data_IF_787713628063
#
_entry.id   IF_787713628063
#
_cell.length_a   1.000
_cell.length_b   1.000
_cell.length_c   1.000
_cell.angle_alpha   90.00
_cell.angle_beta   90.00
_cell.angle_gamma   90.00
#
_symmetry.space_group_name_H-M   'P 1'
#
loop_
_entity.id
_entity.type
_entity.pdbx_description
1 polymer ?
#
# COMPACT_ATOMS: atom_id res chain seq x y z
N UNK A 1 48.20 -26.81 82.38
CA UNK A 1 46.62 -26.94 82.40
C UNK A 1 46.34 -27.08 81.48
N UNK A 2 45.36 -28.15 80.65
CA UNK A 2 44.99 -28.50 79.23
C UNK A 2 44.20 -28.99 78.69
N UNK A 3 43.12 -28.06 78.88
CA UNK A 3 41.65 -28.44 78.43
C UNK A 3 41.47 -29.02 77.12
N UNK A 4 41.41 -30.58 76.94
CA UNK A 4 41.12 -31.15 75.69
C UNK A 4 39.73 -30.98 75.03
N UNK A 5 39.71 -30.45 74.04
CA UNK A 5 38.65 -30.83 72.71
C UNK A 5 37.82 -32.12 72.85
N UNK A 6 36.68 -31.85 73.29
CA UNK A 6 35.45 -32.94 73.49
C UNK A 6 33.93 -32.96 73.17
N UNK A 7 33.65 -31.68 73.14
CA UNK A 7 31.82 -31.50 72.73
C UNK A 7 31.78 -30.78 71.51
N UNK A 8 32.44 -30.03 70.38
CA UNK A 8 31.72 -29.37 69.75
C UNK A 8 31.68 -29.30 68.29
N UNK A 9 31.91 -30.80 67.90
CA UNK A 9 31.41 -31.30 66.32
C UNK A 9 30.42 -32.66 66.06
N UNK A 10 29.09 -32.78 66.94
CA UNK A 10 28.10 -33.37 66.09
C UNK A 10 27.05 -32.35 65.91
N UNK A 11 26.93 -30.78 65.98
CA UNK A 11 25.78 -29.99 66.40
C UNK A 11 26.16 -29.51 64.85
N UNK A 12 27.47 -29.21 64.26
CA UNK A 12 27.46 -27.84 63.49
C UNK A 12 27.55 -28.56 62.25
N UNK A 13 27.74 -29.94 61.96
CA UNK A 13 27.37 -30.84 61.28
C UNK A 13 26.09 -31.43 60.53
N UNK A 14 25.31 -31.69 61.59
CA UNK A 14 23.79 -31.52 61.37
C UNK A 14 22.81 -30.09 61.01
N UNK A 15 23.28 -28.78 61.64
CA UNK A 15 22.92 -27.85 61.34
C UNK A 15 23.63 -27.41 59.41
N UNK A 16 24.55 -27.74 59.24
CA UNK A 16 24.94 -27.53 57.85
C UNK A 16 24.17 -28.13 56.94
N UNK A 17 24.21 -29.64 57.44
CA UNK A 17 23.36 -30.62 56.69
C UNK A 17 21.99 -30.19 56.39
N UNK A 18 21.05 -29.78 57.17
CA UNK A 18 19.72 -29.59 57.42
C UNK A 18 19.53 -28.04 56.24
N UNK A 19 20.67 -27.02 56.64
CA UNK A 19 20.87 -26.11 55.99
C UNK A 19 20.81 -26.04 54.37
N UNK A 20 21.78 -27.33 53.71
CA UNK A 20 22.00 -27.57 52.41
C UNK A 20 20.83 -28.68 51.93
N UNK A 21 19.80 -29.00 52.95
CA UNK A 21 18.89 -29.70 52.46
C UNK A 21 17.56 -28.60 52.19
N UNK A 22 17.78 -27.74 52.95
CA UNK A 22 16.68 -26.54 52.76
C UNK A 22 16.86 -25.33 51.70
N UNK A 23 18.14 -25.02 51.47
CA UNK A 23 18.85 -24.78 50.08
C UNK A 23 18.41 -25.41 49.02
N UNK A 24 18.79 -26.84 49.08
CA UNK A 24 18.30 -27.64 47.87
C UNK A 24 16.70 -27.90 47.88
N UNK A 25 16.08 -27.40 48.55
CA UNK A 25 14.36 -28.11 47.97
C UNK A 25 13.90 -26.21 47.99
N UNK A 26 14.71 -25.58 47.89
CA UNK A 26 14.19 -24.20 47.98
C UNK A 26 14.79 -23.53 46.16
N UNK A 27 16.11 -24.23 45.94
CA UNK A 27 16.86 -24.11 44.71
C UNK A 27 16.06 -25.16 43.25
N UNK A 28 15.08 -25.45 43.45
CA UNK A 28 14.34 -25.83 42.07
C UNK A 28 14.78 -24.23 41.39
N UNK A 29 15.71 -24.14 40.64
CA UNK A 29 14.87 -23.59 39.38
C UNK A 29 13.71 -24.14 38.57
N UNK A 30 12.59 -23.47 39.25
CA UNK A 30 11.49 -23.77 38.13
C UNK A 30 11.92 -23.05 36.92
N UNK A 31 12.50 -23.63 36.28
CA UNK A 31 12.95 -23.15 34.81
C UNK A 31 11.51 -22.70 33.97
N UNK A 32 11.42 -21.51 34.41
CA UNK A 32 10.51 -20.59 33.66
C UNK A 32 9.76 -21.17 32.22
N UNK A 33 9.44 -21.59 32.00
CA UNK A 33 9.70 -22.14 30.10
C UNK A 33 8.78 -21.07 29.68
N UNK A 34 9.15 -20.20 28.78
CA UNK A 34 8.99 -19.01 28.26
C UNK A 34 8.06 -19.67 27.33
N UNK A 35 6.69 -19.10 27.30
CA UNK A 35 5.76 -19.41 25.85
C UNK A 35 6.44 -18.98 25.17
N UNK A 36 6.28 -19.81 23.82
CA UNK A 36 6.71 -19.03 22.44
C UNK A 36 5.43 -19.04 21.17
N UNK A 37 5.49 -18.44 20.34
CA UNK A 37 4.21 -18.72 19.47
C UNK A 37 4.53 -18.43 18.34
N UNK A 38 4.49 -18.83 17.47
CA UNK A 38 4.96 -18.99 15.88
C UNK A 38 4.03 -19.08 15.02
N UNK A 39 3.93 -18.57 13.71
CA UNK A 39 3.29 -18.37 12.49
C UNK A 39 3.78 -19.21 11.51
N UNK A 40 2.96 -19.86 10.36
CA UNK A 40 3.64 -20.02 9.24
C UNK A 40 2.28 -19.92 8.47
N UNK A 41 2.85 -19.45 7.57
CA UNK A 41 4.50 -19.14 7.01
C UNK A 41 4.43 -17.69 7.27
N UNK A 42 5.58 -17.04 7.37
CA UNK A 42 5.66 -15.72 8.17
C UNK A 42 5.63 -14.84 7.14
N UNK A 43 5.65 -15.25 5.94
CA UNK A 43 4.94 -14.29 4.66
C UNK A 43 3.67 -15.10 4.52
N UNK A 44 2.46 -14.45 3.85
CA UNK A 44 1.02 -15.11 3.37
C UNK A 44 0.52 -14.64 2.98
N UNK A 45 -0.62 -14.50 2.09
CA UNK A 45 -1.00 -13.69 0.71
C UNK A 45 -2.40 -14.03 1.48
N UNK A 46 -3.28 -12.55 1.07
CA UNK A 46 -4.51 -12.67 1.29
C UNK A 46 -5.20 -14.27 1.15
N UNK A 47 -5.90 -14.43 1.83
CA UNK A 47 -6.71 -15.62 1.84
C UNK A 47 -5.83 -17.19 1.95
N UNK A 48 -5.03 -17.06 2.72
CA UNK A 48 -4.03 -18.20 2.46
C UNK A 48 -4.59 -18.47 3.93
N UNK A 49 -4.78 -19.77 4.45
CA UNK A 49 -4.37 -20.56 5.32
C UNK A 49 -3.20 -20.03 6.37
N UNK A 50 -3.47 -19.40 7.49
CA UNK A 50 -1.81 -19.74 8.06
C UNK A 50 -1.93 -20.97 9.48
N UNK A 51 -0.85 -21.45 9.80
CA UNK A 51 -0.89 -21.94 11.00
C UNK A 51 -0.25 -21.10 12.54
N UNK A 52 -0.80 -20.73 13.36
CA UNK A 52 -0.26 -20.75 14.46
C UNK A 52 0.20 -21.77 15.49
N UNK A 53 1.00 -21.99 16.27
CA UNK A 53 1.74 -23.21 16.69
C UNK A 53 2.61 -22.52 18.14
N UNK A 54 2.25 -22.45 19.22
CA UNK A 54 2.51 -22.07 20.81
C UNK A 54 3.27 -23.54 21.45
N UNK A 55 4.01 -23.27 21.81
CA UNK A 55 4.83 -24.42 22.85
C UNK A 55 5.52 -23.46 24.28
N UNK A 56 5.13 -24.15 25.34
CA UNK A 56 6.05 -23.66 26.92
C UNK A 56 4.42 -23.12 27.35
N UNK A 57 3.52 -23.32 27.42
CA UNK A 57 1.96 -23.25 27.92
C UNK A 57 1.78 -24.39 29.25
N UNK A 58 0.90 -23.93 30.27
CA UNK A 58 0.67 -25.44 30.70
C UNK A 58 -0.05 -26.02 29.96
N UNK A 59 0.30 -27.50 30.38
CA UNK A 59 -0.67 -28.93 30.16
C UNK A 59 -2.25 -28.40 30.77
N UNK A 60 -2.99 -28.83 29.66
CA UNK A 60 -4.11 -29.15 29.64
C UNK A 60 -4.76 -27.59 30.09
N UNK A 61 -3.79 -26.51 30.40
CA UNK A 61 -4.72 -24.87 31.04
C UNK A 61 -5.33 -24.51 29.28
N UNK A 62 -6.27 -23.44 29.28
CA UNK A 62 -6.82 -22.09 28.23
C UNK A 62 -5.99 -21.28 27.83
N UNK A 63 -5.82 -21.10 26.21
CA UNK A 63 -5.14 -20.31 25.89
C UNK A 63 -6.20 -19.36 25.11
N UNK A 64 -6.16 -17.79 25.26
CA UNK A 64 -6.76 -16.97 24.73
C UNK A 64 -5.82 -16.08 23.13
N UNK A 65 -6.02 -16.19 22.26
CA UNK A 65 -5.37 -16.13 21.28
C UNK A 65 -5.90 -14.39 20.60
N UNK A 66 -5.37 -13.67 19.81
CA UNK A 66 -5.81 -11.92 19.51
C UNK A 66 -5.09 -11.81 18.15
N UNK A 67 -5.09 -11.24 17.45
CA UNK A 67 -4.56 -10.73 16.09
C UNK A 67 -4.46 -9.06 15.97
N UNK A 68 -3.62 -8.27 16.39
CA UNK A 68 -3.42 -7.16 15.86
C UNK A 68 -3.63 -6.92 14.98
N UNK A 69 -4.18 -5.84 13.94
CA UNK A 69 -3.94 -5.49 12.41
C UNK A 69 -2.87 -4.07 12.60
N UNK A 70 -2.66 -4.10 11.07
CA UNK A 70 -1.79 -2.92 10.74
C UNK A 70 -2.24 -1.67 10.69
N UNK A 71 -3.72 -1.12 11.14
CA UNK A 71 -4.62 -0.71 11.39
C UNK A 71 -4.44 -0.45 13.06
N UNK A 72 -3.78 -1.26 14.12
CA UNK A 72 -4.00 -1.00 15.40
C UNK A 72 -5.19 -1.87 15.74
N UNK A 73 -6.30 -2.00 15.49
CA UNK A 73 -7.60 -2.66 15.60
C UNK A 73 -7.28 -4.39 16.13
N UNK A 74 -8.10 -5.07 16.87
CA UNK A 74 -7.61 -6.13 17.93
C UNK A 74 -9.02 -6.92 17.12
N UNK A 75 -8.48 -8.17 17.39
CA UNK A 75 -9.31 -9.00 17.10
C UNK A 75 -9.42 -10.09 17.66
N UNK A 76 -10.10 -11.06 18.34
CA UNK A 76 -10.15 -12.74 18.89
C UNK A 76 -9.72 -13.50 17.84
N UNK A 77 -9.62 -14.03 17.74
CA UNK A 77 -8.23 -15.18 16.89
C UNK A 77 -9.49 -16.86 17.37
N UNK A 78 -9.04 -17.53 18.09
CA UNK A 78 -9.13 -18.29 18.79
C UNK A 78 -9.01 -18.75 20.26
N UNK A 79 -9.94 -19.36 20.86
CA UNK A 79 -9.81 -20.02 22.25
C UNK A 79 -9.37 -21.54 22.17
N UNK A 80 -8.14 -21.96 22.85
CA UNK A 80 -7.83 -23.02 22.77
C UNK A 80 -7.24 -24.37 23.83
N UNK A 81 -7.45 -24.92 23.57
CA UNK A 81 -7.18 -26.28 25.34
C UNK A 81 -5.38 -26.83 24.65
N UNK A 82 -4.74 -26.36 25.35
CA UNK A 82 -3.16 -26.75 25.56
C UNK A 82 -3.02 -28.27 25.88
N UNK A 83 -2.15 -28.89 24.85
CA UNK A 83 -2.78 -30.61 25.12
C UNK A 83 -0.92 -30.85 26.15
N UNK A 84 -1.17 -32.19 26.23
CA UNK A 84 -0.85 -32.60 27.71
C UNK A 84 1.27 -32.40 27.20
N UNK A 85 1.70 -31.85 26.53
CA UNK A 85 3.19 -31.48 25.94
C UNK A 85 3.07 -29.87 26.08
N UNK A 86 1.74 -28.90 26.39
CA UNK A 86 1.93 -27.76 26.95
C UNK A 86 2.23 -26.66 25.30
N UNK A 87 1.28 -27.96 24.43
CA UNK A 87 1.77 -26.92 22.89
C UNK A 87 0.15 -26.90 22.28
N UNK A 88 -0.07 -26.28 21.90
CA UNK A 88 -1.41 -26.32 20.57
C UNK A 88 -0.95 -25.93 19.20
N UNK A 89 -1.55 -26.50 18.38
CA UNK A 89 -1.55 -25.71 16.74
C UNK A 89 -3.00 -25.39 16.36
N UNK A 90 -3.25 -24.19 15.50
CA UNK A 90 -4.10 -23.81 15.46
C UNK A 90 -4.28 -23.07 13.50
N UNK A 91 -5.00 -24.20 12.49
CA UNK A 91 -4.96 -23.56 11.37
C UNK A 91 -5.97 -22.97 10.95
N UNK A 92 -5.99 -21.36 10.25
CA UNK A 92 -7.12 -20.66 9.91
C UNK A 92 -6.61 -19.83 9.11
N UNK A 93 -7.73 -18.96 8.64
CA UNK A 93 -7.50 -17.96 7.30
C UNK A 93 -8.05 -16.54 7.80
N UNK A 94 -6.97 -15.71 8.27
CA UNK A 94 -7.09 -14.15 8.51
C UNK A 94 -8.43 -13.70 7.85
N UNK A 95 -9.90 -14.01 7.94
CA UNK A 95 -10.16 -13.74 6.74
C UNK A 95 -11.69 -13.37 7.93
N UNK A 96 -11.24 -12.27 8.98
CA UNK A 96 -12.03 -11.62 9.47
C UNK A 96 -13.21 -10.88 9.14
N UNK A 97 -14.14 -10.53 9.54
CA UNK A 97 -15.27 -10.01 9.54
C UNK A 97 -15.82 -10.21 8.28
N UNK A 98 -15.86 -11.36 7.42
CA UNK A 98 -16.47 -11.90 6.17
C UNK A 98 -16.48 -11.01 5.08
N UNK A 99 -15.01 -9.77 5.09
CA UNK A 99 -15.15 -8.94 4.67
C UNK A 99 -14.07 -9.15 3.50
N UNK A 100 -14.48 -9.15 1.98
CA UNK A 100 -13.82 -10.20 0.85
C UNK A 100 -12.10 -9.31 0.52
N UNK A 101 -11.69 -9.31 2.22
CA UNK A 101 -10.65 -8.37 1.75
C UNK A 101 -10.08 -8.14 3.55
N UNK A 102 -8.24 -9.23 3.30
CA UNK A 102 -7.72 -8.87 4.47
C UNK A 102 -6.94 -8.24 4.05
N UNK A 103 -6.50 -6.58 5.07
CA UNK A 103 -5.58 -5.90 4.83
C UNK A 103 -4.38 -6.12 4.55
N UNK A 104 -3.19 -5.65 3.46
CA UNK A 104 -1.98 -5.99 3.82
C UNK A 104 -1.15 -5.72 4.39
N UNK A 105 0.07 -5.54 4.92
CA UNK A 105 0.81 -6.04 5.95
C UNK A 105 1.14 -6.63 7.39
N UNK A 106 1.81 -5.97 8.38
CA UNK A 106 2.28 -6.71 9.48
C UNK A 106 0.66 -6.61 10.46
N UNK A 107 1.08 -8.34 10.35
CA UNK A 107 -0.27 -8.23 12.15
C UNK A 107 0.97 -9.05 13.19
N UNK A 108 0.36 -8.94 13.95
CA UNK A 108 1.03 -9.13 15.27
C UNK A 108 -0.28 -10.03 16.11
N UNK A 109 0.20 -11.39 16.55
CA UNK A 109 -0.35 -12.09 17.50
C UNK A 109 0.36 -12.11 18.38
N UNK A 110 -1.04 -12.39 19.87
CA UNK A 110 -0.74 -12.57 21.01
C UNK A 110 -1.19 -13.81 21.66
N UNK A 111 -0.81 -14.53 22.20
CA UNK A 111 -1.46 -15.68 22.90
C UNK A 111 -1.17 -15.96 24.50
N UNK A 112 -2.52 -16.06 25.10
CA UNK A 112 -2.12 -16.04 26.76
C UNK A 112 -3.07 -16.67 27.76
N UNK A 113 -2.29 -17.55 28.20
CA UNK A 113 -2.36 -19.02 29.23
C UNK A 113 -3.35 -18.25 30.36
N UNK A 114 -4.29 -18.49 30.45
CA UNK A 114 -5.81 -18.33 31.60
C UNK A 114 -5.14 -18.88 32.95
N UNK A 115 -4.60 -20.13 33.10
CA UNK A 115 -3.82 -20.29 34.70
C UNK A 115 -2.49 -19.85 34.75
N UNK A 116 -1.34 -20.38 33.84
CA UNK A 116 0.24 -19.95 33.73
C UNK A 116 -0.14 -18.24 33.68
N UNK A 117 -0.72 -17.15 32.96
CA UNK A 117 -0.82 -15.95 32.64
C UNK A 117 0.91 -16.00 31.96
N UNK A 118 1.14 -16.97 31.39
CA UNK A 118 1.97 -16.72 29.85
C UNK A 118 1.51 -16.72 28.58
N UNK A 119 2.44 -15.14 28.14
CA UNK A 119 1.88 -14.35 27.12
C UNK A 119 3.34 -14.95 26.18
N UNK A 120 3.13 -14.93 24.44
CA UNK A 120 4.07 -15.42 23.57
C UNK A 120 3.14 -14.16 22.44
N UNK A 121 4.07 -14.21 21.18
CA UNK A 121 3.71 -13.01 20.53
C UNK A 121 4.74 -13.91 19.03
N UNK A 122 3.78 -13.48 18.00
CA UNK A 122 4.16 -13.93 16.32
C UNK A 122 3.91 -12.60 15.42
N UNK A 123 4.67 -13.02 14.59
CA UNK A 123 4.70 -11.95 13.80
C UNK A 123 4.21 -12.39 11.82
N UNK A 124 3.23 -12.17 11.86
CA UNK A 124 2.87 -12.45 9.59
C UNK A 124 3.05 -11.11 9.46
N UNK A 125 3.36 -11.26 7.94
CA UNK A 125 3.33 -10.26 7.00
C UNK A 125 2.35 -10.84 6.17
N UNK A 126 1.61 -10.20 5.42
CA UNK A 126 0.32 -10.24 4.83
C UNK A 126 0.28 -9.67 3.18
N UNK A 127 1.01 -10.00 2.31
CA UNK A 127 0.97 -9.91 0.88
C UNK A 127 -0.53 -9.42 0.07
N UNK A 128 -0.32 -9.05 -0.60
CA UNK A 128 -1.67 -9.05 -2.00
C UNK A 128 -1.61 -10.18 -2.52
N UNK A 129 -2.69 -11.04 -2.14
CA UNK A 129 -2.81 -12.28 -2.90
C UNK A 129 -3.21 -11.95 -4.68
N UNK A 130 -2.31 -12.67 -5.38
CA UNK A 130 -2.80 -12.92 -7.40
C UNK A 130 -4.22 -12.99 -7.45
N UNK A 131 -4.58 -11.72 -8.09
CA UNK A 131 -6.38 -11.35 -8.14
C UNK A 131 -6.27 -12.72 -8.94
N UNK A 132 -7.15 -13.46 -9.27
CA UNK A 132 -8.36 -14.58 -9.61
C UNK A 132 -8.32 -13.77 -11.46
N UNK A 133 -7.75 -15.01 -12.21
CA UNK A 133 -7.99 -14.25 -13.90
C UNK A 133 -9.46 -14.25 -14.24
N UNK A 134 -9.22 -13.81 -14.95
CA UNK A 134 -10.71 -13.35 -15.92
C UNK A 134 -11.85 -14.92 -16.03
N UNK A 135 -12.84 -14.92 -15.76
CA UNK A 135 -13.65 -15.83 -15.71
C UNK A 135 -14.47 -16.15 -16.97
N UNK A 136 -14.40 -17.34 -17.71
CA UNK A 136 -14.92 -17.17 -19.13
C UNK A 136 -16.48 -16.59 -19.01
N UNK A 137 -17.34 -16.34 -17.95
CA UNK A 137 -18.55 -15.76 -17.94
C UNK A 137 -18.91 -14.77 -18.02
N UNK A 138 -17.91 -13.90 -17.69
CA UNK A 138 -17.38 -12.63 -17.59
C UNK A 138 -16.74 -11.91 -18.28
N UNK A 139 -17.18 -10.51 -19.38
CA UNK A 139 -16.67 -9.84 -20.00
C UNK A 139 -17.06 -8.23 -19.76
N UNK A 140 -15.31 -7.87 -19.63
CA UNK A 140 -15.07 -6.45 -19.47
C UNK A 140 -14.59 -6.17 -21.12
N UNK A 141 -15.19 -5.01 -21.38
CA UNK A 141 -14.73 -3.82 -22.61
C UNK A 141 -14.72 -2.65 -22.39
N UNK A 142 -13.67 -2.28 -22.93
CA UNK A 142 -13.39 -0.23 -22.48
C UNK A 142 -14.01 -0.27 -24.03
N UNK A 143 -14.12 0.94 -24.45
CA UNK A 143 -14.80 2.12 -25.78
C UNK A 143 -13.28 1.62 -26.31
N UNK A 144 -13.08 2.12 -25.84
CA UNK A 144 -11.24 2.72 -26.29
C UNK A 144 -9.94 1.72 -25.62
N UNK A 145 -9.23 0.78 -25.94
CA UNK A 145 -8.32 0.79 -25.05
C UNK A 145 -6.81 1.75 -24.73
N UNK A 146 -6.69 2.63 -25.54
CA UNK A 146 -5.82 3.88 -25.40
C UNK A 146 -6.70 5.03 -25.96
N UNK A 147 -6.50 5.97 -24.99
CA UNK A 147 -6.79 7.46 -25.20
C UNK A 147 -5.78 8.42 -24.44
N UNK A 148 -5.65 9.70 -24.78
CA UNK A 148 -4.88 10.48 -24.42
C UNK A 148 -5.29 10.91 -22.90
N UNK A 149 -4.59 11.65 -22.02
CA UNK A 149 -4.78 12.14 -20.77
C UNK A 149 -6.12 13.16 -21.36
N UNK A 150 -7.27 13.32 -20.22
CA UNK A 150 -8.28 14.24 -20.51
C UNK A 150 -9.61 13.70 -21.23
N UNK A 151 -9.44 12.69 -21.73
CA UNK A 151 -10.24 11.70 -22.55
C UNK A 151 -11.24 11.16 -21.28
N UNK A 152 -12.64 10.40 -21.62
CA UNK A 152 -13.41 9.91 -21.11
C UNK A 152 -12.99 8.52 -21.30
N UNK A 153 -12.64 7.28 -20.90
CA UNK A 153 -12.73 5.89 -20.75
C UNK A 153 -14.49 5.36 -20.71
N UNK A 154 -15.01 4.37 -21.19
CA UNK A 154 -16.45 4.15 -20.95
C UNK A 154 -16.28 2.70 -21.38
N UNK A 155 -15.92 1.96 -19.87
CA UNK A 155 -16.11 0.43 -19.50
C UNK A 155 -17.69 -0.28 -19.47
N UNK A 156 -17.51 -1.69 -20.24
CA UNK A 156 -19.11 -2.21 -20.03
C UNK A 156 -18.40 -3.29 -19.28
N UNK A 157 -19.66 -3.86 -18.49
CA UNK A 157 -19.16 -5.31 -18.09
C UNK A 157 -20.51 -6.48 -18.24
N UNK A 158 -20.55 -7.60 -18.61
CA UNK A 158 -21.53 -8.46 -18.66
C UNK A 158 -21.55 -9.62 -18.22
N UNK A 159 -21.88 -10.29 -18.11
CA UNK A 159 -22.64 -11.96 -17.45
C UNK A 159 -22.29 -12.02 -15.71
N UNK A 160 -22.78 -11.31 -15.16
CA UNK A 160 -23.27 -11.10 -13.72
C UNK A 160 -24.42 -11.75 -13.12
N UNK A 161 -24.40 -11.76 -12.68
CA UNK A 161 -25.98 -12.35 -12.25
C UNK A 161 -26.79 -11.09 -11.96
N UNK A 162 -28.21 -10.96 -12.51
CA UNK A 162 -29.14 -10.49 -12.11
C UNK A 162 -29.49 -9.31 -10.94
N UNK A 163 -29.04 -8.20 -10.60
CA UNK A 163 -29.55 -7.24 -9.51
C UNK A 163 -27.75 -7.96 -8.22
N UNK A 164 -26.85 -8.12 -8.56
CA UNK A 164 -25.75 -8.68 -7.76
C UNK A 164 -25.01 -7.44 -7.29
N UNK A 165 -24.16 -7.75 -6.75
CA UNK A 165 -23.20 -6.47 -6.45
C UNK A 165 -21.63 -6.91 -6.79
N UNK A 166 -21.42 -5.66 -7.29
CA UNK A 166 -20.13 -6.40 -7.84
C UNK A 166 -18.77 -5.01 -7.97
N UNK A 167 -18.16 -5.82 -7.48
CA UNK A 167 -16.92 -4.84 -6.56
C UNK A 167 -15.72 -4.66 -7.61
N UNK A 168 -15.47 -3.60 -7.78
CA UNK A 168 -15.02 -2.61 -8.55
C UNK A 168 -13.00 -2.20 -7.82
N UNK A 169 -12.05 -2.61 -9.01
CA UNK A 169 -10.80 -1.79 -8.51
C UNK A 169 -9.86 -1.60 -9.73
N UNK A 170 -9.57 -0.79 -9.23
CA UNK A 170 -8.34 0.25 -10.54
C UNK A 170 -7.02 0.11 -10.03
N UNK A 171 -6.19 -0.82 -11.06
CA UNK A 171 -4.96 -0.66 -11.13
C UNK A 171 -4.44 0.37 -11.33
N UNK A 172 -4.00 1.47 -11.28
CA UNK A 172 -2.65 2.24 -11.40
C UNK A 172 -1.41 1.98 -12.60
N UNK A 173 -0.38 2.42 -13.35
CA UNK A 173 0.70 2.22 -13.88
C UNK A 173 1.74 1.62 -12.71
N UNK A 174 1.97 2.52 -11.78
CA UNK A 174 2.77 2.12 -10.52
C UNK A 174 2.37 1.11 -10.00
N UNK A 175 1.23 0.06 -10.07
CA UNK A 175 0.77 -0.58 -9.40
C UNK A 175 0.09 -0.36 -8.65
N UNK A 176 -0.14 0.56 -7.62
CA UNK A 176 -1.04 0.70 -6.73
C UNK A 176 -2.87 0.73 -7.55
N UNK A 177 -3.63 -0.06 -6.04
CA UNK A 177 -4.86 -0.33 -6.58
C UNK A 177 -5.49 1.16 -5.32
N UNK A 178 -6.83 1.39 -6.58
CA UNK A 178 -8.13 1.97 -6.10
C UNK A 178 -9.28 1.52 -5.33
N UNK A 179 -10.21 1.05 -4.61
CA UNK A 179 -11.39 0.54 -4.74
C UNK A 179 -11.62 1.67 -5.02
N UNK A 180 -13.16 1.41 -6.21
CA UNK A 180 -14.11 2.26 -6.76
C UNK A 180 -15.30 1.74 -6.15
N UNK A 181 -15.08 1.25 -4.77
CA UNK A 181 -16.21 0.64 -4.39
C UNK A 181 -17.42 -0.31 -5.17
N UNK A 182 -18.56 -0.60 -4.81
CA UNK A 182 -19.71 -1.25 -5.65
C UNK A 182 -20.75 -0.57 -6.71
N UNK A 183 -20.87 -1.77 -7.56
CA UNK A 183 -22.32 -1.30 -8.41
C UNK A 183 -23.25 -2.57 -8.42
N UNK A 184 -24.56 -2.54 -8.55
CA UNK A 184 -25.47 -3.24 -8.90
C UNK A 184 -25.15 -3.81 -10.07
N UNK A 185 -25.79 -4.87 -10.68
CA UNK A 185 -25.79 -5.37 -11.90
C UNK A 185 -27.05 -5.25 -12.18
N UNK A 186 -27.14 -4.96 -13.53
CA UNK A 186 -28.82 -4.45 -13.96
C UNK A 186 -29.91 -5.93 -14.38
N UNK A 187 -31.02 -6.11 -14.54
CA UNK A 187 -31.60 -7.02 -14.83
C UNK A 187 -30.93 -8.13 -15.97
N UNK A 188 -30.27 -7.80 -17.04
CA UNK A 188 -29.42 -8.59 -17.71
C UNK A 188 -28.08 -8.81 -17.49
N UNK A 189 -27.96 -8.30 -16.10
CA UNK A 189 -26.12 -8.77 -15.43
C UNK A 189 -24.95 -7.88 -15.78
N UNK A 190 -25.29 -6.72 -16.55
CA UNK A 190 -24.63 -5.93 -16.71
C UNK A 190 -24.38 -4.57 -16.18
N UNK A 191 -23.14 -4.22 -16.39
CA UNK A 191 -22.23 -2.84 -15.37
C UNK A 191 -22.28 -1.95 -16.53
N UNK A 192 -22.15 -0.56 -16.37
CA UNK A 192 -21.15 0.12 -16.60
C UNK A 192 -20.49 1.42 -15.78
N UNK A 193 -19.03 1.55 -16.42
CA UNK A 193 -18.70 2.72 -15.79
C UNK A 193 -17.53 3.29 -16.83
N UNK A 194 -17.55 4.73 -16.28
CA UNK A 194 -16.89 5.91 -16.73
C UNK A 194 -15.78 6.45 -16.41
N UNK A 195 -14.64 6.39 -16.56
CA UNK A 195 -13.71 6.56 -16.06
C UNK A 195 -12.46 8.05 -16.70
N UNK A 196 -12.97 9.01 -15.85
CA UNK A 196 -11.91 10.34 -16.44
C UNK A 196 -10.95 10.44 -16.34
N UNK A 197 -9.88 10.78 -17.36
CA UNK A 197 -8.43 10.39 -17.56
C UNK A 197 -7.83 12.34 -16.95
N UNK A 198 -8.39 12.57 -16.38
CA UNK A 198 -7.98 14.15 -15.97
C UNK A 198 -7.58 14.08 -14.81
N UNK A 199 -6.02 14.34 -15.15
CA UNK A 199 -5.06 14.40 -13.38
C UNK A 199 -4.77 12.90 -13.01
N UNK A 200 -4.97 12.09 -13.89
CA UNK A 200 -4.89 10.78 -13.75
C UNK A 200 -2.87 10.58 -13.98
N UNK A 201 -2.59 9.36 -13.93
CA UNK A 201 -0.98 9.01 -14.28
C UNK A 201 -0.61 8.05 -15.62
N UNK A 202 -0.01 8.67 -16.46
CA UNK A 202 -0.02 8.28 -17.71
C UNK A 202 0.49 6.90 -17.94
N UNK A 203 -0.03 6.09 -18.74
CA UNK A 203 0.68 5.10 -18.92
C UNK A 203 -0.34 3.17 -18.62
N UNK A 204 -0.40 2.26 -18.33
CA UNK A 204 -1.35 1.28 -18.63
C UNK A 204 -2.03 0.74 -17.13
N UNK A 205 -3.42 0.82 -17.47
CA UNK A 205 -4.22 0.76 -16.39
C UNK A 205 -4.97 -0.76 -16.21
N UNK A 206 -5.56 -1.39 -15.42
CA UNK A 206 -6.53 -2.59 -15.70
C UNK A 206 -7.42 -2.31 -14.46
N UNK A 207 -8.29 -2.38 -14.70
CA UNK A 207 -9.93 -2.46 -14.40
C UNK A 207 -10.49 -4.09 -14.15
N UNK A 208 -10.66 -4.04 -12.73
CA UNK A 208 -11.12 -5.40 -12.24
C UNK A 208 -12.57 -5.44 -12.03
N UNK A 209 -13.33 -6.36 -12.16
CA UNK A 209 -14.90 -6.05 -11.44
C UNK A 209 -15.30 -7.67 -11.70
N UNK A 210 -15.69 -7.64 -10.12
CA UNK A 210 -15.68 -9.24 -9.15
C UNK A 210 -17.18 -9.16 -8.78
N UNK A 211 -17.93 -10.04 -9.59
CA UNK A 211 -19.73 -10.24 -9.05
C UNK A 211 -19.03 -11.16 -7.33
N UNK A 212 -19.70 -10.55 -6.51
CA UNK A 212 -19.62 -10.88 -4.78
C UNK A 212 -20.88 -11.82 -4.31
N UNK A 213 -21.43 -12.41 -5.77
CA UNK A 213 -22.49 -13.61 -4.95
C UNK A 213 -22.28 -14.73 -6.89
N UNK A 214 -21.58 -14.19 -7.38
CA UNK A 214 -21.18 -15.60 -8.89
C UNK A 214 -19.70 -15.42 -8.74
N UNK A 215 -18.80 -15.28 -7.91
CA UNK A 215 -17.26 -15.17 -7.99
C UNK A 215 -16.80 -14.79 -9.18
N UNK A 216 -17.66 -14.26 -10.44
CA UNK A 216 -17.19 -14.10 -11.58
C UNK A 216 -16.57 -12.78 -11.43
N UNK A 217 -15.20 -12.73 -12.21
CA UNK A 217 -14.29 -11.62 -12.42
C UNK A 217 -13.90 -11.25 -13.77
N UNK A 218 -14.02 -10.06 -14.03
CA UNK A 218 -13.65 -9.51 -15.57
C UNK A 218 -12.76 -8.61 -15.03
N UNK A 219 -11.34 -8.51 -16.25
CA UNK A 219 -10.44 -7.81 -16.25
C UNK A 219 -10.34 -6.87 -17.49
N UNK A 220 -10.15 -6.22 -17.85
CA UNK A 220 -9.64 -5.53 -18.69
C UNK A 220 -8.67 -4.23 -19.13
N UNK A 221 -8.07 -3.89 -19.48
CA UNK A 221 -6.83 -3.12 -19.61
C UNK A 221 -7.09 -2.08 -20.24
N UNK A 222 -6.87 -0.42 -19.67
CA UNK A 222 -6.64 0.29 -21.18
C UNK A 222 -5.24 1.39 -20.76
N UNK A 223 -5.09 1.98 -21.82
CA UNK A 223 -3.74 2.96 -21.90
C UNK A 223 -3.70 4.35 -21.24
N UNK A 224 -3.23 5.15 -20.69
CA UNK A 224 -3.59 6.62 -20.92
C UNK A 224 -2.33 7.06 -21.22
N UNK A 225 -2.19 7.72 -22.28
CA UNK A 225 -1.37 8.35 -22.82
C UNK A 225 -0.93 9.90 -22.34
N UNK A 226 0.15 10.20 -22.54
CA UNK A 226 0.35 12.01 -22.27
C UNK A 226 -0.77 12.74 -23.38
N UNK A 227 -1.64 13.27 -22.24
CA UNK A 227 -2.33 14.30 -23.17
C UNK A 227 -2.16 15.06 -24.41
N UNK A 228 -3.24 15.74 -25.61
CA UNK A 228 -2.32 16.55 -26.10
C UNK A 228 -1.63 17.86 -25.35
N UNK A 229 -0.62 17.80 -24.65
CA UNK A 229 -0.09 18.71 -23.29
C UNK A 229 1.12 19.67 -24.24
N UNK A 230 1.15 18.98 -25.95
CA UNK A 230 1.85 19.91 -26.53
C UNK A 230 1.99 20.84 -27.69
N UNK A 231 0.58 20.35 -28.03
CA UNK A 231 0.30 20.61 -29.37
C UNK A 231 -0.55 22.42 -29.31
N UNK A 232 -0.01 23.57 -30.01
CA UNK A 232 -0.45 24.88 -29.94
C UNK A 232 -2.11 24.89 -30.00
N UNK A 233 -2.95 25.35 -29.50
CA UNK A 233 -4.29 25.71 -29.36
C UNK A 233 -4.48 27.46 -29.34
N UNK A 234 -4.39 27.88 -30.50
CA UNK A 234 -4.92 29.62 -30.73
C UNK A 234 -3.90 30.11 -31.07
N UNK A 235 -3.21 31.47 -30.40
CA UNK A 235 -2.74 32.39 -31.04
C UNK A 235 -1.69 31.97 -29.87
N UNK A 236 -1.01 31.99 -29.36
CA UNK A 236 -0.81 31.61 -27.42
C UNK A 236 0.86 31.39 -28.34
N UNK A 237 2.09 31.68 -27.70
CA UNK A 237 2.95 31.39 -28.42
C UNK A 237 4.28 31.53 -27.24
N UNK A 238 4.97 30.34 -26.86
CA UNK A 238 6.39 29.94 -25.58
C UNK A 238 6.87 30.01 -26.34
N UNK A 239 7.94 31.04 -25.80
CA UNK A 239 9.60 30.54 -26.13
C UNK A 239 10.70 30.69 -25.12
N UNK A 240 12.05 29.91 -24.79
CA UNK A 240 12.52 29.78 -23.79
C UNK A 240 13.70 30.16 -24.44
N UNK A 241 14.82 31.23 -23.44
CA UNK A 241 15.71 32.28 -23.80
C UNK A 241 17.15 30.73 -24.08
N UNK A 242 16.60 29.87 -23.58
CA UNK A 242 18.37 29.04 -24.32
C UNK A 242 17.61 27.72 -24.50
N UNK A 243 17.63 27.15 -25.41
CA UNK A 243 17.26 25.38 -25.83
C UNK A 243 18.28 24.58 -25.16
N UNK A 244 19.42 25.12 -24.71
CA UNK A 244 20.29 23.66 -23.52
C UNK A 244 20.87 24.72 -22.60
N UNK A 245 20.28 24.62 -22.06
CA UNK A 245 20.59 25.04 -20.44
C UNK A 245 20.99 24.09 -19.79
N UNK A 246 21.95 24.56 -18.82
CA UNK A 246 22.63 23.63 -17.77
C UNK A 246 22.01 23.36 -16.37
N UNK A 247 21.96 22.69 -15.73
CA UNK A 247 21.68 22.78 -14.13
C UNK A 247 22.48 23.59 -13.39
N UNK A 248 21.94 24.00 -12.14
CA UNK A 248 22.63 25.34 -11.60
C UNK A 248 22.11 26.97 -12.31
N UNK A 249 21.31 26.60 -13.05
CA UNK A 249 20.95 27.70 -13.81
C UNK A 249 19.34 28.16 -14.05
N UNK A 250 19.47 29.81 -14.14
CA UNK A 250 17.91 30.20 -14.11
C UNK A 250 17.95 30.00 -16.24
N UNK A 251 16.51 29.53 -16.30
CA UNK A 251 16.07 29.93 -17.50
C UNK A 251 14.49 31.35 -17.40
N UNK A 252 14.89 32.00 -17.89
CA UNK A 252 13.55 32.24 -18.22
C UNK A 252 13.03 32.26 -19.43
N UNK A 253 11.96 32.35 -19.46
CA UNK A 253 10.24 31.66 -19.99
C UNK A 253 9.57 32.80 -20.33
N UNK A 254 9.19 32.83 -21.77
CA UNK A 254 8.34 34.07 -22.33
C UNK A 254 7.18 33.27 -22.82
N UNK A 255 5.78 34.06 -22.76
CA UNK A 255 4.73 33.95 -23.31
C UNK A 255 4.07 34.92 -24.03
N UNK A 256 2.96 34.68 -24.86
CA UNK A 256 2.54 35.95 -25.07
C UNK A 256 0.93 35.87 -25.81
N UNK A 257 0.27 36.76 -26.54
CA UNK A 257 -0.75 35.98 -27.42
C UNK A 257 -2.20 35.39 -26.18
N UNK A 258 -2.37 35.54 -24.80
CA UNK A 258 -2.71 35.23 -23.89
C UNK A 258 -3.89 36.84 -23.80
N UNK A 259 -5.45 36.64 -22.98
CA UNK A 259 -6.09 37.56 -22.60
C UNK A 259 -5.19 38.33 -21.57
N UNK A 260 -5.38 40.11 -21.57
CA UNK A 260 -5.16 40.64 -20.40
C UNK A 260 -5.54 40.58 -19.35
N UNK A 261 -4.65 40.00 -18.06
CA UNK A 261 -5.21 39.84 -16.50
C UNK A 261 -5.38 38.44 -16.51
N UNK A 262 -5.11 37.66 -17.47
CA UNK A 262 -5.82 36.08 -17.40
C UNK A 262 -4.89 35.28 -16.76
N UNK A 263 -5.28 34.58 -15.81
CA UNK A 263 -4.26 33.40 -14.84
C UNK A 263 -4.07 32.38 -16.22
N UNK A 264 -2.49 31.87 -16.00
CA UNK A 264 -2.06 31.23 -17.10
C UNK A 264 -1.64 30.21 -16.31
N UNK A 265 -1.66 28.92 -15.96
CA UNK A 265 -0.95 27.68 -15.26
C UNK A 265 0.06 27.43 -16.66
N UNK A 266 1.51 27.16 -15.75
CA UNK A 266 2.40 26.88 -16.95
C UNK A 266 3.05 25.22 -16.24
N UNK A 267 3.03 24.05 -16.96
CA UNK A 267 3.61 22.84 -16.60
C UNK A 267 4.74 22.69 -17.31
N UNK A 268 5.84 21.57 -16.81
CA UNK A 268 7.08 21.09 -17.28
C UNK A 268 6.53 19.64 -17.56
N UNK A 269 6.71 19.05 -18.82
CA UNK A 269 6.93 17.92 -19.20
C UNK A 269 8.75 17.60 -19.06
N UNK A 270 8.75 16.52 -18.37
CA UNK A 270 10.06 15.71 -17.83
C UNK A 270 10.56 14.66 -19.10
N UNK A 271 11.74 14.36 -18.58
CA UNK A 271 12.30 13.67 -20.29
C UNK A 271 11.53 12.32 -20.16
N UNK A 272 11.60 11.95 -18.79
CA UNK A 272 10.18 11.15 -18.25
C UNK A 272 8.74 10.70 -18.61
N UNK A 273 8.41 11.81 -19.12
CA UNK A 273 6.92 12.31 -19.64
C UNK A 273 6.20 12.00 -18.25
N UNK A 274 6.48 12.52 -17.06
CA UNK A 274 5.89 12.75 -15.82
C UNK A 274 5.53 14.31 -16.14
N UNK A 275 4.41 14.64 -15.82
CA UNK A 275 4.48 16.29 -15.26
C UNK A 275 4.66 16.65 -14.06
N UNK A 276 5.30 17.98 -14.31
CA UNK A 276 5.36 19.23 -12.95
C UNK A 276 4.68 20.21 -13.25
N UNK A 277 3.54 20.81 -12.15
CA UNK A 277 3.34 22.22 -11.92
C UNK A 277 4.19 22.86 -11.63
N UNK A 278 4.53 24.17 -12.35
CA UNK A 278 5.55 24.81 -12.21
C UNK A 278 4.84 26.37 -11.38
N UNK A 279 4.23 26.61 -11.88
CA UNK A 279 3.33 27.80 -11.16
C UNK A 279 2.33 28.22 -12.00
N UNK A 280 1.46 29.23 -11.66
CA UNK A 280 0.67 29.86 -11.97
C UNK A 280 1.02 31.61 -12.28
N UNK A 281 0.91 32.36 -13.41
CA UNK A 281 1.53 33.53 -13.45
C UNK A 281 0.09 34.34 -14.36
N UNK A 282 -0.09 35.82 -14.18
CA UNK A 282 -1.21 36.51 -14.72
C UNK A 282 -0.66 37.33 -16.00
N UNK A 283 -1.17 36.93 -16.69
CA UNK A 283 -0.88 38.19 -18.02
C UNK A 283 -0.73 39.42 -17.72
N UNK A 284 0.20 40.30 -18.83
CA UNK A 284 0.07 41.84 -18.51
C UNK A 284 -0.74 42.27 -19.31
N UNK A 285 -0.99 43.41 -19.52
CA UNK A 285 -2.03 44.10 -20.40
C UNK A 285 -1.74 44.01 -21.17
N UNK A 286 -0.72 43.74 -22.41
CA UNK A 286 -0.55 43.30 -23.20
C UNK A 286 -0.75 42.03 -23.91
N UNK A 287 -0.92 40.78 -22.95
CA UNK A 287 -1.19 39.64 -23.18
C UNK A 287 -0.13 38.59 -23.27
N UNK A 288 1.14 39.11 -22.59
CA UNK A 288 2.46 38.51 -22.30
C UNK A 288 2.72 38.21 -20.19
N UNK A 289 3.71 37.23 -20.52
CA UNK A 289 4.17 36.94 -19.33
C UNK A 289 5.76 37.04 -19.49
N UNK A 290 6.60 36.74 -18.11
CA UNK A 290 8.03 36.12 -18.23
C UNK A 290 7.68 35.45 -16.82
N UNK A 291 8.72 34.12 -16.88
CA UNK A 291 8.85 33.42 -15.87
C UNK A 291 10.12 33.13 -15.47
N UNK A 292 10.88 32.68 -14.16
CA UNK A 292 12.44 32.47 -14.37
C UNK A 292 12.23 31.34 -13.30
N UNK A 293 12.49 29.90 -13.91
CA UNK A 293 12.57 29.12 -13.45
C UNK A 293 14.27 28.53 -13.19
N UNK A 294 14.42 28.01 -12.24
CA UNK A 294 15.50 27.91 -11.67
C UNK A 294 15.67 26.21 -11.78
N UNK A 295 16.71 26.06 -12.85
CA UNK A 295 16.85 23.91 -13.21
C UNK A 295 17.68 23.53 -11.90
N UNK A 296 16.96 22.74 -10.83
CA UNK A 296 18.13 22.19 -9.98
C UNK A 296 19.12 21.09 -10.54
N UNK A 297 19.60 21.24 -10.23
CA UNK A 297 20.96 20.00 -9.74
C UNK A 297 20.26 18.35 -9.55
N UNK A 298 19.04 18.47 -9.43
CA UNK A 298 18.19 16.94 -9.09
C UNK A 298 17.05 16.48 -9.65
N UNK A 299 16.86 17.56 -11.20
CA UNK A 299 15.89 17.63 -12.55
C UNK A 299 17.17 16.11 -13.21
N UNK A 300 16.25 15.26 -13.53
CA UNK A 300 16.60 14.58 -14.76
C UNK A 300 17.58 15.64 -15.97
N UNK A 301 18.37 15.03 -16.67
CA UNK A 301 19.09 15.60 -17.60
C UNK A 301 18.03 15.08 -18.48
N UNK A 302 18.11 15.72 -19.68
CA UNK A 302 17.27 15.44 -21.16
C UNK A 302 16.29 16.50 -21.25
N UNK A 303 15.41 15.71 -22.47
CA UNK A 303 14.51 17.16 -23.10
C UNK A 303 12.78 17.10 -22.12
N UNK A 304 12.43 18.12 -22.48
CA UNK A 304 11.68 18.91 -21.65
C UNK A 304 10.80 20.04 -22.47
N UNK A 305 9.35 19.57 -21.97
CA UNK A 305 8.49 20.72 -22.30
C UNK A 305 8.16 21.72 -21.81
N UNK A 306 7.46 22.62 -22.06
CA UNK A 306 6.95 23.38 -21.00
C UNK A 306 5.91 24.11 -21.62
N UNK A 307 5.09 23.94 -21.09
CA UNK A 307 3.36 24.32 -21.62
C UNK A 307 2.81 25.06 -20.61
N UNK A 308 2.43 25.89 -21.34
CA UNK A 308 1.33 27.68 -20.63
C UNK A 308 -0.08 27.25 -21.10
N UNK A 309 -0.82 27.45 -19.87
CA UNK A 309 -2.99 27.33 -20.53
C UNK A 309 -2.92 28.54 -19.72
N UNK A 310 -4.16 29.14 -20.76
CA UNK A 310 -4.59 29.89 -20.73
C UNK A 310 -6.33 29.91 -19.96
N UNK A 311 -6.18 29.76 -18.47
CA UNK A 311 -7.18 29.80 -18.20
C UNK A 311 -8.54 30.19 -18.37
N UNK A 312 -9.06 31.30 -18.83
CA UNK A 312 -10.09 31.68 -19.63
C UNK A 312 -9.72 31.87 -20.97
N UNK A 313 -8.84 31.52 -22.09
CA UNK A 313 -8.83 31.73 -23.12
C UNK A 313 -9.02 30.23 -24.16
N UNK A 314 -8.60 29.72 -23.13
CA UNK A 314 -8.31 27.78 -23.52
C UNK A 314 -7.03 27.98 -24.22
N UNK A 315 -6.40 29.38 -24.48
CA UNK A 315 -5.06 28.91 -25.27
C UNK A 315 -4.32 28.49 -25.07
N UNK A 316 -3.75 28.06 -25.60
CA UNK A 316 -2.46 26.98 -25.32
C UNK A 316 -0.91 27.04 -26.23
N UNK A 317 0.51 27.34 -25.23
CA UNK A 317 1.29 27.72 -25.99
C UNK A 317 2.76 26.45 -25.51
N UNK A 318 3.75 26.25 -25.90
CA UNK A 318 4.46 25.01 -25.88
C UNK A 318 5.79 25.40 -26.43
N UNK A 319 6.67 25.35 -25.66
CA UNK A 319 8.09 25.31 -25.82
C UNK A 319 8.92 23.79 -25.66
N UNK A 320 10.15 24.23 -26.36
CA UNK A 320 10.92 23.07 -25.72
C UNK A 320 12.31 23.43 -25.55
N UNK A 321 13.15 22.73 -24.48
CA UNK A 321 14.71 23.09 -23.89
C UNK A 321 15.11 21.36 -23.90
N UNK A 322 16.27 21.09 -24.14
CA UNK A 322 17.48 20.27 -23.36
C UNK A 322 18.24 20.65 -22.54
N UNK A 323 17.76 20.02 -21.42
CA UNK A 323 18.51 20.50 -19.73
C UNK A 323 20.07 19.69 -19.91
N UNK A 324 21.06 20.46 -19.48
CA UNK A 324 22.57 19.67 -19.36
C UNK A 324 22.93 19.80 -18.30
N UNK A 325 23.37 18.59 -18.12
CA UNK A 325 24.37 18.62 -16.40
C UNK A 325 25.10 19.85 -16.69
N UNK A 326 24.81 20.35 -14.60
CA UNK A 326 25.62 21.13 -14.71
C UNK A 326 27.11 21.39 -14.07
N UNK A 327 28.24 21.96 -13.84
CA UNK A 327 29.31 21.94 -13.85
C UNK A 327 29.78 21.74 -12.15
#
# INVERSE_FOLDING_TARGET
MTITHRVLYPFAIGFTGILAIIIAIWSWSAGAQTASLTVSPTVARQNTTVTLSGSGFLPGETASIWITYPDYTVYGVAVVTIDEQGRFSHPYVPDFLGATFTPTGRYTYTARGWQSGREAYASLEVDIAVAPGASSTVQLMVDRAVQAQGALFTVSGRGYRPGEQVALWLRYPNNAVADLGTQTADRQGRIGLAITSNGIPVGRYALTARGLQSNGNGIVDFEVLPGDTLRPRGTAELTVESANPTQRSALSVRGSGFLPGEVITVWATLPDYSTEWLGDVTAADDGSFTAELYLSEQEPVGRYAISAYGNRSERRAVAEYVLRPGR
#
